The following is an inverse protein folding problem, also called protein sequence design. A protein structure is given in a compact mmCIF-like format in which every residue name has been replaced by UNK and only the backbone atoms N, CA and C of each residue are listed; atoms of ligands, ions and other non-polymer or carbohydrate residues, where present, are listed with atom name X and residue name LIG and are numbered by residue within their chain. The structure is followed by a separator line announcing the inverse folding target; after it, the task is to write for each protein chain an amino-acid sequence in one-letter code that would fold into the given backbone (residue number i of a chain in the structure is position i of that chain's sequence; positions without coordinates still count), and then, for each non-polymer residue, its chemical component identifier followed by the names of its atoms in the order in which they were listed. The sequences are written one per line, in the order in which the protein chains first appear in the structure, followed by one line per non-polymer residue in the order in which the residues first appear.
data_IF_664287529712
#
_entry.id   IF_664287529712
#
_cell.length_a   1.000
_cell.length_b   1.000
_cell.length_c   1.000
_cell.angle_alpha   90.00
_cell.angle_beta   90.00
_cell.angle_gamma   90.00
#
_symmetry.space_group_name_H-M   'P 1'
#
loop_
_entity.id
_entity.type
_entity.pdbx_description
1 polymer ?
#
# COMPACT_ATOMS: atom_id res chain seq x y z
N UNK A 1 -9.84 -12.81 6.33
CA UNK A 1 -10.78 -12.41 4.87
C UNK A 1 -9.91 -11.07 4.88
N UNK A 2 -9.44 -11.42 3.60
CA UNK A 2 -9.07 -9.71 3.04
C UNK A 2 -10.21 -8.81 2.42
N UNK A 3 -9.79 -7.52 2.67
CA UNK A 3 -11.07 -6.82 2.43
C UNK A 3 -10.98 -6.37 0.70
N UNK A 4 -12.13 -5.96 1.19
CA UNK A 4 -12.46 -6.11 -0.86
C UNK A 4 -11.88 -5.09 -1.47
N UNK A 5 -11.76 -5.26 -2.57
CA UNK A 5 -11.05 -4.54 -3.47
C UNK A 5 -11.38 -3.14 -3.75
N UNK A 6 -12.82 -3.19 -3.59
CA UNK A 6 -13.87 -2.04 -4.12
C UNK A 6 -13.58 -1.21 -3.04
N UNK A 7 -13.47 -1.63 -1.53
CA UNK A 7 -13.30 -0.83 -0.19
C UNK A 7 -11.62 0.13 -0.22
N UNK A 8 -11.08 -0.77 -0.63
CA UNK A 8 -9.51 -0.57 -0.70
C UNK A 8 -9.51 0.95 -1.72
N UNK A 9 -10.28 0.24 -2.96
CA UNK A 9 -10.29 1.61 -4.13
C UNK A 9 -11.28 2.73 -3.90
N UNK A 10 -12.12 2.76 -2.86
CA UNK A 10 -12.83 3.97 -2.27
C UNK A 10 -12.23 4.84 -1.61
N UNK A 11 -11.67 4.11 -0.68
CA UNK A 11 -10.52 5.12 0.32
C UNK A 11 -9.21 6.05 -0.70
N UNK A 12 -8.89 5.09 -1.48
CA UNK A 12 -8.18 5.50 -2.19
C UNK A 12 -9.07 6.82 -3.41
N UNK A 13 -9.67 6.43 -4.07
CA UNK A 13 -9.98 7.50 -4.72
C UNK A 13 -10.67 8.90 -3.67
N UNK A 14 -11.34 8.81 -3.09
CA UNK A 14 -11.87 9.69 -2.05
C UNK A 14 -10.43 10.66 -1.68
N UNK A 15 -9.18 9.85 -0.79
CA UNK A 15 -8.19 10.43 -0.79
C UNK A 15 -7.16 11.25 -1.89
N UNK A 16 -7.67 10.60 -3.31
CA UNK A 16 -7.07 11.44 -4.23
C UNK A 16 -7.85 12.80 -4.67
N UNK A 17 -8.91 12.37 -4.89
CA UNK A 17 -10.21 13.98 -5.07
C UNK A 17 -10.01 15.10 -3.89
N UNK A 18 -9.72 14.51 -2.76
CA UNK A 18 -9.60 15.41 -1.43
C UNK A 18 -8.03 16.19 -1.49
N UNK A 19 -6.85 15.56 -2.07
CA UNK A 19 -5.64 15.76 -2.22
C UNK A 19 -5.77 16.91 -3.25
N UNK A 20 -6.50 16.59 -4.24
CA UNK A 20 -6.29 16.98 -5.73
C UNK A 20 -7.65 18.99 -5.07
N UNK A 21 -8.00 18.71 -4.81
CA UNK A 21 -8.87 20.05 -3.85
C UNK A 21 -8.24 20.60 -3.16
N UNK A 22 -7.07 20.43 -2.56
CA UNK A 22 -6.25 21.01 -1.69
C UNK A 22 -4.89 21.77 -2.50
N UNK A 23 -4.96 21.31 -3.99
CA UNK A 23 -4.07 22.14 -4.38
C UNK A 23 -2.72 21.33 -4.64
N UNK A 24 -2.99 19.67 -5.01
CA UNK A 24 -1.83 18.79 -5.42
C UNK A 24 -2.01 18.66 -6.89
N UNK A 25 -0.74 18.97 -7.37
CA UNK A 25 -0.86 18.39 -9.21
C UNK A 25 -1.27 17.44 -9.05
N UNK A 26 -0.25 16.43 -8.75
CA UNK A 26 -0.29 15.05 -8.71
C UNK A 26 -0.37 13.95 -7.31
N UNK A 27 -0.76 13.27 -7.48
CA UNK A 27 -1.10 12.34 -6.40
C UNK A 27 -0.73 10.93 -6.58
N UNK A 28 -0.25 10.21 -5.65
CA UNK A 28 0.28 8.62 -5.60
C UNK A 28 -0.99 7.98 -4.31
N UNK A 29 -1.57 7.38 -4.33
CA UNK A 29 -2.23 6.51 -3.09
C UNK A 29 -1.73 4.89 -2.83
N UNK A 30 -1.33 4.38 -2.08
CA UNK A 30 -1.04 3.42 -2.05
C UNK A 30 -2.03 2.92 -0.67
N UNK A 31 -3.16 1.78 -0.74
CA UNK A 31 -4.15 0.98 0.32
C UNK A 31 -4.05 -0.03 0.43
N UNK A 32 -3.04 -0.58 1.66
CA UNK A 32 -2.98 -1.80 1.76
C UNK A 32 -3.62 -2.70 3.08
N UNK A 33 -4.26 -3.81 2.88
CA UNK A 33 -4.67 -4.74 3.51
C UNK A 33 -3.81 -6.02 3.60
N UNK A 34 -3.02 -6.15 4.89
CA UNK A 34 -2.01 -7.46 4.87
C UNK A 34 -2.69 -8.78 6.04
N UNK A 35 -2.39 -9.55 5.79
CA UNK A 35 -3.22 -10.46 6.58
C UNK A 35 -1.72 -11.40 6.78
N UNK A 36 -1.02 -11.62 7.91
CA UNK A 36 -0.59 -12.76 8.18
C UNK A 36 -0.63 -13.81 9.66
N UNK A 37 -0.31 -14.85 8.65
CA UNK A 37 -0.39 -15.98 9.60
C UNK A 37 0.94 -16.58 10.10
N UNK A 38 1.39 -17.08 10.89
CA UNK A 38 2.34 -18.08 11.63
C UNK A 38 1.99 -18.73 12.30
N UNK A 39 2.33 -20.03 12.35
CA UNK A 39 2.11 -20.93 13.45
C UNK A 39 4.04 -21.82 13.20
N UNK A 40 3.95 -22.02 14.66
CA UNK A 40 5.27 -22.66 15.21
C UNK A 40 5.06 -24.29 16.02
N UNK A 41 5.43 -24.68 15.36
CA UNK A 41 5.67 -26.40 15.81
C UNK A 41 6.69 -26.51 16.79
N UNK A 42 6.87 -27.13 17.98
CA UNK A 42 7.78 -27.56 19.00
C UNK A 42 7.22 -29.52 18.92
N UNK A 43 8.66 -30.04 18.82
CA UNK A 43 8.28 -31.51 18.90
C UNK A 43 7.30 -31.79 17.98
N UNK A 44 6.76 -31.14 17.29
CA UNK A 44 5.58 -32.22 16.18
C UNK A 44 4.46 -31.50 16.81
N UNK A 45 4.58 -30.79 18.23
CA UNK A 45 3.35 -30.11 18.53
C UNK A 45 2.88 -28.43 18.37
N UNK A 46 2.05 -28.16 18.12
CA UNK A 46 1.50 -26.50 18.01
C UNK A 46 2.24 -25.71 19.44
N UNK A 47 2.96 -25.34 19.31
CA UNK A 47 3.86 -24.16 20.05
C UNK A 47 3.34 -22.67 20.44
N UNK A 48 2.85 -22.17 19.28
CA UNK A 48 2.55 -21.01 18.70
C UNK A 48 1.91 -20.50 17.74
N UNK A 49 0.43 -19.97 17.67
CA UNK A 49 0.14 -19.68 16.30
C UNK A 49 -0.42 -18.24 16.18
N UNK A 50 -0.09 -17.22 15.16
CA UNK A 50 -0.33 -16.04 15.31
C UNK A 50 -1.05 -15.47 14.60
N UNK A 51 -1.49 -14.48 14.57
CA UNK A 51 -2.84 -14.25 13.15
C UNK A 51 -2.26 -12.34 13.57
N UNK A 52 -1.74 -11.78 12.20
CA UNK A 52 -1.91 -10.05 11.85
C UNK A 52 -2.66 -10.24 11.21
N UNK A 53 -3.60 -9.00 11.90
CA UNK A 53 -4.42 -8.49 10.29
C UNK A 53 -4.13 -6.67 10.16
N UNK A 54 -3.52 -5.96 9.32
CA UNK A 54 -3.56 -4.91 9.34
C UNK A 54 -3.76 -4.11 8.26
N UNK A 55 -3.87 -2.67 8.40
CA UNK A 55 -3.88 -1.71 6.90
C UNK A 55 -2.91 -0.92 7.07
N UNK A 56 -2.41 -0.41 6.00
CA UNK A 56 -1.65 1.00 5.90
C UNK A 56 -2.51 1.53 4.47
N UNK A 57 -2.44 2.88 4.67
CA UNK A 57 -2.47 3.91 3.21
C UNK A 57 -1.12 4.89 3.31
N UNK A 58 -0.62 4.97 2.45
CA UNK A 58 0.80 6.00 1.85
C UNK A 58 -0.27 7.15 0.89
N UNK A 59 0.51 8.01 1.67
CA UNK A 59 0.00 9.10 0.29
C UNK A 59 1.51 10.27 -0.34
N UNK A 60 1.39 9.63 -1.86
CA UNK A 60 2.37 10.78 -2.07
C UNK A 60 2.03 12.14 -2.95
N UNK A 61 2.27 13.53 -2.63
CA UNK A 61 1.77 14.30 -3.02
C UNK A 61 2.50 14.58 -4.03
N UNK A 62 2.67 15.25 -5.03
CA UNK A 62 3.52 16.32 -5.91
C UNK A 62 2.85 17.60 -6.08
N UNK A 63 3.51 18.56 -6.11
CA UNK A 63 3.20 20.03 -6.47
C UNK A 63 4.43 21.30 -7.15
N UNK A 64 4.11 21.13 -7.91
CA UNK A 64 5.26 21.32 -8.79
C UNK A 64 6.65 21.23 -8.70
N UNK A 65 7.00 20.03 -8.79
CA UNK A 65 8.40 19.32 -8.35
C UNK A 65 8.64 19.18 -6.98
N UNK A 66 7.63 19.28 -6.26
CA UNK A 66 7.61 19.10 -5.19
C UNK A 66 7.08 18.38 -4.27
N UNK A 67 7.94 17.27 -3.86
CA UNK A 67 7.51 15.62 -3.32
C UNK A 67 6.94 15.64 -1.97
N UNK A 68 5.95 15.03 -1.31
CA UNK A 68 5.99 14.26 0.21
C UNK A 68 5.43 13.22 0.32
N UNK A 69 6.10 12.12 1.27
CA UNK A 69 4.71 11.44 1.32
C UNK A 69 4.59 11.13 2.98
N UNK A 70 3.30 10.43 2.97
CA UNK A 70 3.04 10.29 4.52
C UNK A 70 2.40 8.98 4.66
N UNK A 71 2.31 7.82 5.43
CA UNK A 71 1.73 6.72 5.82
C UNK A 71 1.04 6.82 7.57
N UNK A 72 0.14 5.71 7.17
CA UNK A 72 -0.52 5.37 8.21
C UNK A 72 -0.90 4.16 8.52
N UNK A 73 -1.23 3.72 9.45
CA UNK A 73 -1.83 2.38 9.54
C UNK A 73 -3.88 2.80 10.13
N UNK A 74 -4.09 3.75 10.20
CA UNK A 74 -5.45 4.39 10.55
C UNK A 74 -6.02 4.81 9.22
N UNK A 75 -7.16 3.93 8.83
CA UNK A 75 -8.23 4.43 7.36
C UNK A 75 -9.10 5.14 8.10
N UNK A 76 -9.33 5.91 9.13
CA UNK A 76 -10.84 6.98 9.46
C UNK A 76 -10.46 7.88 8.84
N UNK A 77 -11.40 8.38 8.51
CA UNK A 77 -11.89 9.28 7.35
C UNK A 77 -11.42 11.12 7.75
N UNK A 78 -11.21 11.03 8.75
CA UNK A 78 -10.61 11.98 9.65
C UNK A 78 -9.15 12.08 9.80
N UNK A 79 -8.75 10.80 10.00
CA UNK A 79 -7.12 10.96 10.19
C UNK A 79 -6.75 10.95 8.78
N UNK A 80 -7.26 10.27 7.60
CA UNK A 80 -7.20 10.75 5.89
C UNK A 80 -7.08 12.36 5.60
N UNK A 81 -8.25 12.94 6.07
CA UNK A 81 -8.14 14.40 5.91
C UNK A 81 -6.70 14.90 6.63
N UNK A 82 -6.60 14.89 7.88
CA UNK A 82 -5.26 15.59 8.66
C UNK A 82 -4.16 14.93 8.03
N UNK A 83 -3.70 14.06 7.41
CA UNK A 83 -2.82 12.83 6.74
C UNK A 83 -2.51 13.63 5.42
N UNK A 84 -3.68 14.46 4.94
CA UNK A 84 -3.55 14.59 3.52
C UNK A 84 -3.12 16.02 3.36
N UNK A 85 -3.66 16.79 4.44
CA UNK A 85 -3.46 18.54 4.89
C UNK A 85 -1.68 18.10 5.32
N UNK A 86 -1.68 17.62 5.70
CA UNK A 86 -0.03 17.81 6.38
C UNK A 86 0.72 16.99 5.36
N UNK A 87 0.67 16.30 4.43
CA UNK A 87 1.17 15.82 3.20
C UNK A 87 1.44 17.31 2.22
N UNK A 88 0.11 17.80 2.21
CA UNK A 88 0.40 19.04 1.53
C UNK A 88 1.21 20.00 1.53
N UNK A 89 1.17 20.24 3.15
CA UNK A 89 1.89 21.50 3.59
C UNK A 89 3.41 20.91 3.46
N UNK A 90 3.40 19.63 3.89
CA UNK A 90 5.03 19.37 3.96
C UNK A 90 6.09 19.11 2.48
N UNK A 91 4.73 19.14 1.52
CA UNK A 91 5.28 19.62 0.04
C UNK A 91 5.34 20.60 -0.75
N UNK A 92 4.53 21.64 0.04
CA UNK A 92 4.80 23.19 -0.08
C UNK A 92 6.03 23.76 0.22
N UNK A 93 6.87 23.28 1.69
CA UNK A 93 7.97 23.78 2.06
C UNK A 93 9.32 22.84 2.40
N UNK A 94 8.77 21.49 1.16
CA UNK A 94 9.94 20.69 0.25
C UNK A 94 10.88 21.42 -0.90
N UNK A 95 12.12 21.18 -0.99
CA UNK A 95 12.71 21.97 -2.22
C UNK A 95 12.63 21.30 -3.31
N UNK A 96 12.25 22.16 -4.26
CA UNK A 96 12.22 21.71 -5.83
C UNK A 96 13.29 19.99 -6.20
N UNK A 97 12.29 19.47 -6.97
CA UNK A 97 13.83 18.45 -7.68
C UNK A 97 13.17 18.22 -9.10
N UNK A 98 13.64 18.49 -9.89
CA UNK A 98 12.91 18.34 -11.53
C UNK A 98 12.76 17.04 -11.83
N UNK A 99 13.16 15.95 -11.08
CA UNK A 99 12.83 14.48 -11.36
C UNK A 99 11.90 14.03 -10.27
N UNK A 100 11.14 14.79 -9.26
CA UNK A 100 10.13 14.44 -8.85
C UNK A 100 8.45 14.61 -9.56
N UNK A 101 8.22 13.53 -10.80
CA UNK A 101 6.90 13.73 -11.12
C UNK A 101 6.36 12.14 -11.20
N UNK A 102 5.22 11.97 -11.40
CA UNK A 102 4.72 10.94 -11.50
C UNK A 102 5.10 10.43 -13.26
N UNK A 103 5.13 9.21 -13.37
CA UNK A 103 5.52 8.69 -14.99
C UNK A 103 4.75 9.45 -16.02
N UNK A 104 4.48 9.43 -17.11
CA UNK A 104 4.24 9.74 -18.43
C UNK A 104 2.63 9.09 -18.41
N UNK A 105 1.33 8.83 -18.81
CA UNK A 105 0.82 7.84 -18.71
C UNK A 105 0.96 7.41 -19.92
N UNK A 106 1.58 7.58 -20.75
CA UNK A 106 2.24 6.88 -21.97
C UNK A 106 2.95 5.68 -21.54
N UNK A 107 4.03 6.26 -20.81
CA UNK A 107 4.44 4.73 -20.11
C UNK A 107 3.93 3.94 -19.06
N UNK A 108 2.66 4.17 -18.77
CA UNK A 108 2.19 3.34 -17.77
C UNK A 108 1.44 2.21 -18.75
N UNK A 109 1.45 0.78 -18.08
CA UNK A 109 0.71 0.10 -18.70
C UNK A 109 -0.42 0.27 -18.57
N UNK A 110 -1.40 0.01 -19.49
CA UNK A 110 -2.59 -0.09 -20.30
C UNK A 110 -3.46 -1.32 -20.09
N UNK A 111 -2.63 -2.51 -20.58
CA UNK A 111 -3.68 -3.63 -20.87
C UNK A 111 -1.84 -4.51 -19.72
N UNK A 112 -2.64 -5.33 -19.08
CA UNK A 112 -2.02 -6.32 -18.67
C UNK A 112 -2.65 -7.50 -17.78
N UNK A 113 -1.88 -8.80 -18.27
CA UNK A 113 -2.68 -9.64 -18.49
C UNK A 113 -3.49 -10.40 -16.71
N UNK A 114 -4.16 -11.03 -16.52
CA UNK A 114 -4.31 -11.62 -15.25
C UNK A 114 -3.68 -12.54 -14.46
N UNK A 115 -2.56 -12.15 -14.05
CA UNK A 115 -2.13 -13.30 -13.23
C UNK A 115 -2.29 -13.55 -11.90
N UNK A 116 -2.61 -15.05 -11.87
CA UNK A 116 -2.97 -15.65 -10.85
C UNK A 116 -2.48 -15.82 -9.99
N UNK A 117 -1.89 -14.93 -9.51
CA UNK A 117 -0.96 -14.90 -7.93
C UNK A 117 -1.71 -15.32 -6.89
N UNK A 118 -2.64 -15.42 -6.57
CA UNK A 118 -3.35 -16.21 -5.34
C UNK A 118 -3.41 -17.91 -5.53
N UNK A 119 -2.53 -18.15 -4.49
CA UNK A 119 -2.59 -19.66 -4.35
C UNK A 119 -3.75 -19.93 -2.95
N UNK A 120 -4.74 -20.51 -2.91
CA UNK A 120 -5.08 -21.05 -1.97
C UNK A 120 -4.94 -22.61 -1.00
N UNK A 121 -3.78 -23.12 -1.95
CA UNK A 121 -3.19 -24.01 -1.07
C UNK A 121 -1.88 -23.77 -0.48
N UNK A 122 -1.97 -24.53 0.91
CA UNK A 122 -0.72 -23.67 1.58
C UNK A 122 0.67 -25.31 1.76
N UNK A 123 1.26 -24.63 0.77
CA UNK A 123 2.66 -25.58 1.03
C UNK A 123 4.03 -24.77 1.19
N UNK A 124 5.06 -25.65 1.26
CA UNK A 124 6.08 -24.95 1.44
C UNK A 124 7.10 -25.64 0.75
N UNK A 125 7.72 -24.80 0.09
CA UNK A 125 9.27 -25.28 -0.79
C UNK A 125 10.13 -25.85 -0.30
N UNK A 126 9.97 -27.61 -1.14
CA UNK A 126 11.11 -27.79 -0.66
C UNK A 126 12.37 -27.24 -0.13
N UNK A 127 13.16 -27.70 0.50
CA UNK A 127 14.34 -27.40 1.37
C UNK A 127 15.02 -28.23 0.66
N UNK A 128 16.67 -28.18 0.50
CA UNK A 128 17.42 -28.79 -0.13
C UNK A 128 17.81 -30.53 0.71
N UNK A 129 17.32 -30.16 1.70
CA UNK A 129 17.33 -31.40 2.66
C UNK A 129 16.25 -32.26 1.73
N UNK A 130 15.05 -31.87 1.37
CA UNK A 130 13.78 -32.68 1.11
C UNK A 130 14.44 -33.10 0.24
N UNK A 131 15.10 -32.87 -0.79
CA UNK A 131 15.20 -32.83 -2.16
C UNK A 131 15.84 -34.06 -2.11
N UNK A 132 16.96 -34.19 -1.03
CA UNK A 132 17.98 -35.32 -0.97
C UNK A 132 17.57 -36.66 -0.47
N UNK A 133 16.19 -36.42 0.20
CA UNK A 133 15.82 -38.13 0.55
C UNK A 133 14.94 -38.13 -0.35
#
# INVERSE_FOLDING_TARGET
MVKDQEYLNSIASQTIEYSKKLGATDVNVEVVHSISETVNLRNKQLDESNRSDSFAIGITTYINKKKSTISSSNLSKDNIKILTERCIETAKITPDDEFNSLPDKELMAKNFESLDLYDCLLYTSPSPRDVEE
#
